data_IF_763118210103
#
_entry.id   IF_763118210103
#
_cell.length_a   1.000
_cell.length_b   1.000
_cell.length_c   1.000
_cell.angle_alpha   90.00
_cell.angle_beta   90.00
_cell.angle_gamma   90.00
#
_symmetry.space_group_name_H-M   'P 1'
#
loop_
_entity.id
_entity.type
_entity.pdbx_description
1 polymer ?
#
# COMPACT_ATOMS: atom_id res chain seq x y z
N UNK A 1 -16.85 -11.49 -14.94
CA UNK A 1 -15.73 -11.10 -14.35
C UNK A 1 -15.71 -11.34 -12.89
N UNK A 2 -14.70 -11.91 -12.34
CA UNK A 2 -14.56 -11.89 -10.67
C UNK A 2 -14.03 -10.82 -10.14
N UNK A 3 -14.90 -10.57 -8.66
CA UNK A 3 -14.39 -8.99 -8.30
C UNK A 3 -12.89 -9.32 -7.46
N UNK A 4 -11.54 -8.76 -7.56
CA UNK A 4 -10.91 -8.79 -7.36
C UNK A 4 -10.84 -9.20 -5.58
N UNK A 5 -10.05 -9.97 -5.23
CA UNK A 5 -10.44 -10.76 -3.41
C UNK A 5 -9.69 -10.19 -2.84
N UNK A 6 -8.22 -9.94 -3.43
CA UNK A 6 -7.05 -9.84 -2.62
C UNK A 6 -6.15 -8.56 -3.28
N UNK A 7 -5.27 -7.65 -2.96
CA UNK A 7 -4.64 -6.87 -3.73
C UNK A 7 -3.75 -6.92 -4.35
N UNK A 8 -3.57 -8.64 -4.59
CA UNK A 8 -2.89 -8.79 -5.93
C UNK A 8 -3.43 -9.39 -7.01
N UNK A 9 -4.30 -9.29 -7.13
CA UNK A 9 -5.78 -9.35 -7.88
C UNK A 9 -5.98 -8.09 -8.95
N UNK A 10 -6.48 -6.93 -7.65
CA UNK A 10 -6.57 -5.75 -7.87
C UNK A 10 -5.06 -5.23 -8.82
N UNK A 11 -4.16 -5.58 -8.10
CA UNK A 11 -2.85 -4.77 -8.96
C UNK A 11 -2.49 -5.67 -10.42
N UNK A 12 -2.89 -6.87 -10.28
CA UNK A 12 -2.59 -8.02 -11.44
C UNK A 12 -3.87 -6.98 -12.84
N UNK A 13 -4.86 -6.76 -12.06
CA UNK A 13 -6.06 -5.98 -12.81
C UNK A 13 -5.55 -4.62 -13.28
N UNK A 14 -5.29 -4.19 -12.98
CA UNK A 14 -4.25 -2.60 -13.02
C UNK A 14 -3.22 -2.96 -14.36
N UNK A 15 -2.41 -3.68 -14.15
CA UNK A 15 -0.73 -3.73 -14.43
C UNK A 15 -1.07 -5.07 -15.83
N UNK A 16 -2.47 -5.56 -16.06
CA UNK A 16 -2.73 -5.54 -17.40
C UNK A 16 -2.58 -4.67 -18.66
N UNK A 17 -2.73 -3.53 -18.25
CA UNK A 17 -2.43 -2.49 -19.09
C UNK A 17 -0.54 -1.76 -18.94
N UNK A 18 -0.06 -2.30 -20.12
CA UNK A 18 1.13 -2.43 -20.04
C UNK A 18 2.22 -0.93 -19.64
N UNK A 19 1.32 0.04 -20.08
CA UNK A 19 1.72 1.51 -20.17
C UNK A 19 1.43 1.23 -18.29
N UNK A 20 0.53 1.37 -17.74
CA UNK A 20 -0.03 1.28 -16.24
C UNK A 20 1.30 0.53 -15.67
N UNK A 21 1.65 -0.67 -16.17
CA UNK A 21 2.49 -1.15 -15.44
C UNK A 21 3.93 -0.34 -15.17
N UNK A 22 4.68 -0.18 -16.33
CA UNK A 22 5.44 0.62 -16.53
C UNK A 22 5.34 2.14 -15.71
N UNK A 23 4.22 2.78 -16.10
CA UNK A 23 4.09 3.98 -14.81
C UNK A 23 4.21 3.95 -13.06
N UNK A 24 3.62 2.85 -12.89
CA UNK A 24 3.83 2.25 -11.82
C UNK A 24 5.09 1.98 -11.02
N UNK A 25 5.87 1.06 -12.36
CA UNK A 25 7.38 0.51 -11.51
C UNK A 25 7.88 1.78 -11.62
N UNK A 26 8.13 2.42 -12.57
CA UNK A 26 9.22 3.85 -12.82
C UNK A 26 8.39 4.82 -11.48
N UNK A 27 7.49 4.95 -11.01
CA UNK A 27 7.04 5.94 -9.54
C UNK A 27 7.75 4.80 -8.50
N UNK A 28 7.52 3.88 -8.42
CA UNK A 28 8.16 2.93 -7.49
C UNK A 28 9.48 2.72 -7.02
N UNK A 29 10.13 2.99 -8.42
CA UNK A 29 11.53 2.68 -8.69
C UNK A 29 12.18 1.17 -8.94
N UNK A 30 11.23 0.51 -9.24
CA UNK A 30 11.30 -0.58 -9.38
C UNK A 30 11.53 -1.40 -10.76
N UNK A 31 11.57 -3.24 -10.89
CA UNK A 31 11.54 -3.02 -11.99
C UNK A 31 10.39 -3.48 -12.28
N UNK A 32 9.49 -3.54 -13.89
CA UNK A 32 7.71 -3.64 -14.11
C UNK A 32 7.86 -5.54 -13.78
N UNK A 33 9.27 -6.27 -13.75
CA UNK A 33 9.07 -7.36 -13.71
C UNK A 33 8.05 -7.84 -12.02
N UNK A 34 8.95 -7.39 -11.50
CA UNK A 34 9.39 -7.17 -9.85
C UNK A 34 7.17 -6.70 -9.53
N UNK A 35 6.53 -6.18 -10.27
CA UNK A 35 5.48 -5.93 -9.87
C UNK A 35 4.52 -7.20 -10.60
N UNK A 36 5.08 -8.20 -11.51
CA UNK A 36 4.52 -9.44 -11.80
C UNK A 36 4.87 -10.78 -10.39
N UNK A 37 5.87 -10.12 -10.46
CA UNK A 37 6.19 -11.37 -8.96
C UNK A 37 5.84 -11.23 -8.02
N UNK A 38 5.48 -9.59 -7.63
CA UNK A 38 3.95 -9.67 -6.52
C UNK A 38 2.93 -10.35 -6.95
N UNK A 39 1.98 -9.85 -7.72
CA UNK A 39 1.36 -10.56 -8.05
C UNK A 39 0.71 -12.41 -8.68
N UNK A 40 1.84 -12.69 -8.37
CA UNK A 40 2.20 -14.39 -8.77
C UNK A 40 2.39 -14.43 -7.50
N UNK A 41 2.61 -14.46 -6.10
CA UNK A 41 3.15 -14.34 -4.86
C UNK A 41 4.60 -14.73 -4.84
N UNK A 42 5.44 -14.47 -5.83
CA UNK A 42 6.96 -14.87 -5.83
C UNK A 42 7.69 -14.21 -4.86
N UNK A 43 7.28 -12.53 -4.61
CA UNK A 43 7.95 -12.21 -3.48
C UNK A 43 6.73 -10.91 -3.52
N UNK A 44 6.78 -10.97 -1.80
CA UNK A 44 6.31 -10.29 -0.73
C UNK A 44 6.74 -8.75 -0.56
N UNK A 45 6.18 -7.63 -1.10
CA UNK A 45 6.43 -6.18 -0.92
C UNK A 45 6.59 -6.03 0.42
N UNK A 46 7.82 -4.92 0.31
CA UNK A 46 8.31 -4.65 1.99
C UNK A 46 7.01 -3.24 2.46
N UNK A 47 6.70 -3.42 3.54
CA UNK A 47 5.19 -2.13 3.55
C UNK A 47 5.44 -0.60 3.39
N UNK A 48 6.58 -0.14 2.92
CA UNK A 48 7.06 0.87 2.11
C UNK A 48 6.56 1.04 0.66
N UNK A 49 6.87 -0.15 0.09
CA UNK A 49 6.66 -0.36 -1.25
C UNK A 49 4.67 -0.12 -1.52
N UNK A 50 4.36 -1.01 -0.77
CA UNK A 50 2.76 -0.71 -0.49
C UNK A 50 1.84 0.94 -0.34
N UNK A 51 2.79 1.22 0.83
CA UNK A 51 2.43 2.72 1.09
C UNK A 51 2.88 3.41 -0.21
N UNK A 52 3.92 3.71 -0.69
CA UNK A 52 4.10 4.13 -2.20
C UNK A 52 3.26 4.12 -3.60
N UNK A 53 2.86 2.62 -3.68
CA UNK A 53 1.90 1.97 -4.31
C UNK A 53 0.64 3.21 -4.42
N UNK A 54 -0.23 2.99 -3.01
CA UNK A 54 -1.26 3.68 -2.62
C UNK A 54 -1.45 4.99 -3.13
N UNK A 55 0.19 5.68 -2.76
CA UNK A 55 0.50 6.81 -3.39
C UNK A 55 0.20 7.19 -4.99
N UNK A 56 0.77 6.38 -5.28
CA UNK A 56 0.89 6.17 -7.36
C UNK A 56 -0.42 5.98 -8.24
N UNK A 57 -1.25 5.59 -7.56
CA UNK A 57 -2.52 5.10 -7.53
C UNK A 57 -3.50 5.66 -6.95
N UNK A 58 -3.96 6.71 -6.49
CA UNK A 58 -4.64 7.80 -5.55
C UNK A 58 -5.83 7.04 -6.41
N UNK A 59 -6.69 6.91 -7.57
CA UNK A 59 -7.87 6.47 -8.08
C UNK A 59 -8.28 5.10 -7.37
N UNK A 60 -7.09 4.13 -7.09
CA UNK A 60 -7.69 3.22 -6.60
C UNK A 60 -7.45 2.64 -5.61
N UNK A 61 -6.84 3.44 -4.60
CA UNK A 61 -6.55 3.83 -3.21
C UNK A 61 -7.16 3.14 -2.24
N UNK A 62 -8.94 3.47 -2.39
CA UNK A 62 -9.82 3.26 -1.45
C UNK A 62 -9.94 1.98 -1.55
N UNK A 63 -9.85 1.08 -3.06
CA UNK A 63 -9.75 -0.58 -3.43
C UNK A 63 -8.64 -1.19 -2.50
N UNK A 64 -7.51 -0.62 -2.70
CA UNK A 64 -6.40 -1.54 -2.20
C UNK A 64 -6.67 -1.50 -0.71
N UNK A 65 -6.40 -0.48 0.13
CA UNK A 65 -6.38 -0.28 1.70
C UNK A 65 -7.00 -1.39 2.25
N UNK A 66 -8.13 -1.88 2.31
CA UNK A 66 -9.28 -3.12 2.63
C UNK A 66 -8.13 -4.23 2.98
N UNK A 67 -7.94 -4.39 1.48
CA UNK A 67 -7.18 -5.89 0.59
C UNK A 67 -5.97 -5.61 1.60
N UNK A 68 -4.90 -4.51 1.62
CA UNK A 68 -3.56 -4.62 1.95
C UNK A 68 -3.82 -4.94 3.73
N UNK A 69 -5.08 -4.16 4.05
CA UNK A 69 -4.73 -4.21 6.07
C UNK A 69 -5.34 -5.98 5.94
N UNK A 70 -6.00 -6.22 5.15
CA UNK A 70 -6.82 -8.14 5.65
C UNK A 70 -5.03 -8.90 5.32
N UNK A 71 -4.68 -8.68 4.66
CA UNK A 71 -3.53 -9.27 4.57
C UNK A 71 -2.00 -8.91 5.65
N UNK A 72 -1.80 -7.94 5.58
CA UNK A 72 -0.78 -7.07 6.53
C UNK A 72 -1.18 -6.96 8.03
N UNK A 73 -2.36 -6.97 8.51
CA UNK A 73 -2.67 -6.06 9.52
C UNK A 73 -2.21 -4.77 9.77
N UNK A 74 -1.68 -4.23 10.82
CA UNK A 74 -1.75 -2.57 11.30
C UNK A 74 -0.85 -1.94 9.52
N UNK A 75 -2.03 -1.57 9.01
CA UNK A 75 -1.19 -0.63 7.46
C UNK A 75 -1.62 0.76 8.00
N UNK A 76 -0.77 1.42 8.43
CA UNK A 76 -0.56 3.04 8.39
C UNK A 76 -0.12 3.43 7.04
N UNK A 77 -1.67 4.21 6.49
CA UNK A 77 -0.98 5.04 5.57
C UNK A 77 -0.16 6.14 5.82
N UNK A 78 0.79 6.62 4.87
CA UNK A 78 1.67 7.58 5.45
C UNK A 78 1.08 9.02 5.50
N UNK A 79 -0.32 9.01 4.88
CA UNK A 79 -0.68 10.57 5.14
C UNK A 79 -1.78 10.58 5.97
N UNK A 80 -1.49 9.79 7.15
CA UNK A 80 -1.87 9.94 8.53
C UNK A 80 -1.19 10.34 9.37
N UNK A 81 -0.29 11.14 9.00
CA UNK A 81 0.44 12.44 9.91
C UNK A 81 -0.38 13.56 10.40
N UNK A 82 -1.73 13.10 10.84
CA UNK A 82 -1.93 14.19 12.09
C UNK A 82 -2.60 13.34 13.02
N UNK A 83 -2.19 12.75 14.13
CA UNK A 83 -2.78 13.12 15.80
C UNK A 83 -1.26 12.60 16.50
N UNK A 84 -1.01 13.69 17.00
CA UNK A 84 0.09 13.40 17.83
C UNK A 84 -0.34 12.60 19.18
N UNK A 85 -0.23 11.27 19.61
CA UNK A 85 -0.94 10.63 20.37
C UNK A 85 -1.27 11.74 21.53
N UNK A 86 -1.78 11.94 22.07
CA UNK A 86 -2.12 12.67 24.12
C UNK A 86 -1.04 12.10 24.66
N UNK A 87 0.13 13.27 25.04
CA UNK A 87 1.12 12.74 25.14
C UNK A 87 0.46 12.73 26.59
N UNK A 88 0.71 11.81 27.32
CA UNK A 88 -0.11 10.79 28.43
C UNK A 88 0.50 12.33 29.92
N UNK A 89 -0.35 13.23 29.96
CA UNK A 89 -0.14 14.24 30.84
C UNK A 89 0.78 13.59 32.24
N UNK A 90 2.18 13.36 32.66
CA UNK A 90 2.81 13.31 33.90
C UNK A 90 2.07 14.42 34.85
N UNK A 91 1.40 14.37 35.46
CA UNK A 91 1.21 15.70 36.70
C UNK A 91 2.70 15.61 37.21
N UNK A 92 3.44 16.17 37.00
CA UNK A 92 4.38 16.84 37.79
C UNK A 92 3.74 17.59 39.36
N UNK A 93 3.59 16.97 39.95
CA UNK A 93 3.19 17.19 41.55
C UNK A 93 4.31 17.26 41.97
N UNK A 94 4.89 18.52 41.97
CA UNK A 94 5.81 19.14 42.71
C UNK A 94 5.38 18.81 44.59
N UNK A 95 5.89 18.20 45.55
CA UNK A 95 6.26 18.58 46.85
C UNK A 95 7.24 18.51 47.09
#
# INVERSE_FOLDING_TARGET
MEKPQTWRDLLAEIIRNPDEKRRIARALGINPLTLTRWVHGESVPRLHNLRRLLEVVPDQRARFQPLIVKEFGEFTPASSEFTPAPVKSIPVTFY
#
